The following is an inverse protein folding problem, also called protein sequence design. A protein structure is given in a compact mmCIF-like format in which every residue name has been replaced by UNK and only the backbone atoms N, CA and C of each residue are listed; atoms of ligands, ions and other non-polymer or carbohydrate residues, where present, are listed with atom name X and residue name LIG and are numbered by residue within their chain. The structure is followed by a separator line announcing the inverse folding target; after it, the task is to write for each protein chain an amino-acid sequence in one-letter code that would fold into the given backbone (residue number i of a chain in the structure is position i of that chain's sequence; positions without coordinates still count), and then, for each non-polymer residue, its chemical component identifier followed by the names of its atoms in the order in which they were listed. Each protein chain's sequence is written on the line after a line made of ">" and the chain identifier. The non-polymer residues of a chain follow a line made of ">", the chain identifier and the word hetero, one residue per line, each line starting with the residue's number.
data_IF_200488820408
#
_entry.id   IF_200488820408
#
_cell.length_a   1.000
_cell.length_b   1.000
_cell.length_c   1.000
_cell.angle_alpha   90.00
_cell.angle_beta   90.00
_cell.angle_gamma   90.00
#
_symmetry.space_group_name_H-M   'P 1'
#
loop_
_entity.id
_entity.type
_entity.pdbx_description
1 polymer ?
#
# COMPACT_ATOMS: atom_id res chain seq x y z
N UNK A 1 13.74 -3.35 1.94
CA UNK A 1 13.36 -3.20 3.11
C UNK A 1 11.64 -4.20 2.29
N UNK A 2 10.79 -5.00 2.68
CA UNK A 2 9.60 -5.19 2.02
C UNK A 2 8.71 -4.15 2.40
N UNK A 3 7.41 -4.06 1.77
CA UNK A 3 6.63 -2.47 1.73
C UNK A 3 5.22 -3.24 1.16
N UNK A 4 4.13 -3.46 1.77
CA UNK A 4 2.77 -3.67 1.01
C UNK A 4 2.41 -2.76 1.30
N UNK A 5 1.62 -2.67 0.48
CA UNK A 5 0.30 -1.17 0.11
C UNK A 5 -0.74 -1.66 -0.68
N UNK A 6 -1.85 -1.46 0.45
CA UNK A 6 -2.88 -2.14 0.16
C UNK A 6 -4.04 -1.08 -0.18
N UNK A 7 -5.27 -1.61 -0.86
CA UNK A 7 -6.65 -0.74 -0.75
C UNK A 7 -7.74 -0.99 0.36
N UNK A 8 -7.94 -0.35 0.93
CA UNK A 8 -8.99 -1.11 2.11
C UNK A 8 -10.18 -1.83 1.70
N UNK A 9 -10.52 -0.38 0.38
CA UNK A 9 -12.07 -1.58 -0.08
C UNK A 9 -11.30 -3.10 -0.74
N UNK A 10 -10.38 -3.36 -1.76
CA UNK A 10 -9.91 -4.21 -2.32
C UNK A 10 -9.72 -5.37 -1.58
N UNK A 11 -8.78 -4.98 -0.21
CA UNK A 11 -8.23 -6.17 0.61
C UNK A 11 -8.74 -7.05 1.33
N UNK A 12 -8.33 -7.86 1.85
CA UNK A 12 -8.96 -8.46 3.18
C UNK A 12 -7.69 -8.76 4.25
N UNK A 13 -8.34 -8.90 5.51
CA UNK A 13 -7.33 -8.78 6.77
C UNK A 13 -6.57 -10.26 6.74
N UNK A 14 -7.24 -11.46 6.06
CA UNK A 14 -6.70 -12.78 6.22
C UNK A 14 -5.53 -12.85 5.34
N UNK A 15 -5.42 -11.55 4.10
CA UNK A 15 -4.09 -11.46 3.25
C UNK A 15 -2.69 -11.29 4.29
N UNK A 16 -2.96 -10.66 5.26
CA UNK A 16 -1.87 -10.05 6.20
C UNK A 16 -1.36 -11.02 6.97
N UNK A 17 -2.36 -12.23 7.71
CA UNK A 17 -1.68 -13.46 8.49
C UNK A 17 -0.73 -13.97 8.32
N UNK A 18 -0.20 -14.23 7.05
CA UNK A 18 1.12 -15.19 6.82
C UNK A 18 2.17 -13.99 7.02
N UNK A 19 2.23 -13.23 6.66
CA UNK A 19 3.02 -11.64 5.99
C UNK A 19 3.10 -11.88 7.23
N UNK A 20 5.10 -11.81 6.98
CA UNK A 20 6.05 -11.51 7.71
C UNK A 20 5.79 -10.09 8.66
N UNK A 21 6.12 -9.89 10.07
CA UNK A 21 6.08 -8.61 11.28
C UNK A 21 7.22 -7.34 11.06
N UNK A 22 7.57 -7.86 10.24
CA UNK A 22 9.24 -7.28 9.71
C UNK A 22 8.65 -6.00 8.54
N UNK A 23 7.57 -6.23 7.74
CA UNK A 23 7.18 -5.50 6.89
C UNK A 23 6.33 -4.53 6.86
N UNK A 24 6.60 -3.42 6.43
CA UNK A 24 5.86 -1.99 6.08
C UNK A 24 4.75 -2.51 5.81
N UNK A 25 3.60 -1.65 6.52
CA UNK A 25 2.28 -2.13 5.58
C UNK A 25 1.69 -0.55 5.73
N UNK A 26 1.45 -0.36 4.43
CA UNK A 26 0.69 1.20 3.99
C UNK A 26 -1.32 0.86 3.68
N UNK A 27 -1.98 1.27 4.26
CA UNK A 27 -3.12 0.94 4.28
C UNK A 27 -3.64 2.23 3.80
N UNK A 28 -4.38 2.18 2.90
CA UNK A 28 -4.88 3.29 1.52
C UNK A 28 -6.50 3.00 2.02
N UNK A 29 -6.74 4.20 2.68
CA UNK A 29 -8.30 4.64 3.51
C UNK A 29 -9.11 5.37 2.71
N UNK A 30 -10.25 5.19 2.26
CA UNK A 30 -11.21 6.13 1.20
C UNK A 30 -11.55 7.04 2.02
N UNK A 31 -11.97 7.76 1.86
CA UNK A 31 -12.82 9.38 2.37
C UNK A 31 -13.65 9.02 3.09
N UNK A 32 -14.13 9.25 3.96
CA UNK A 32 -15.29 9.09 5.25
C UNK A 32 -14.99 7.92 5.52
N UNK A 33 -14.17 7.11 5.62
CA UNK A 33 -14.43 5.82 6.53
C UNK A 33 -14.19 6.07 7.84
N UNK A 34 -14.87 6.15 8.55
CA UNK A 34 -14.41 6.31 10.15
C UNK A 34 -14.26 5.32 11.27
N UNK A 35 -14.84 3.80 10.45
CA UNK A 35 -14.90 2.71 11.58
C UNK A 35 -13.72 1.73 10.46
N UNK A 36 -13.03 0.69 11.61
CA UNK A 36 -12.38 -0.66 11.26
C UNK A 36 -12.93 -1.47 11.89
N UNK A 37 -12.51 -2.41 10.72
CA UNK A 37 -13.98 -3.92 11.17
C UNK A 37 -12.55 -4.48 12.11
N UNK A 38 -12.99 -5.00 13.56
CA UNK A 38 -12.31 -5.58 14.73
C UNK A 38 -11.10 -6.86 14.03
N UNK A 39 -11.18 -6.92 13.02
CA UNK A 39 -10.29 -8.14 12.52
C UNK A 39 -9.30 -8.06 11.86
N UNK A 40 -9.46 -6.38 10.94
CA UNK A 40 -8.38 -5.78 10.37
C UNK A 40 -7.07 -5.20 11.51
N UNK A 41 -8.37 -4.44 12.57
CA UNK A 41 -7.39 -3.78 14.02
C UNK A 41 -6.31 -5.05 14.77
N UNK A 42 -7.06 -6.08 14.74
CA UNK A 42 -6.53 -7.47 15.11
C UNK A 42 -4.87 -8.01 14.38
N UNK A 43 -5.08 -7.83 12.88
CA UNK A 43 -4.25 -8.31 12.34
C UNK A 43 -3.16 -7.39 12.18
N UNK A 44 -3.70 -6.22 12.08
CA UNK A 44 -2.56 -5.37 11.85
C UNK A 44 -1.50 -4.73 13.09
N UNK A 45 -2.26 -4.88 14.47
CA UNK A 45 -1.30 -4.85 15.61
C UNK A 45 -0.05 -5.75 15.52
N UNK A 46 -0.05 -6.85 14.96
CA UNK A 46 1.09 -7.46 14.51
C UNK A 46 2.34 -7.07 14.27
N UNK A 47 2.30 -5.93 13.27
CA UNK A 47 2.96 -5.21 12.64
C UNK A 47 3.80 -3.75 13.52
N UNK A 48 2.70 -3.33 14.45
CA UNK A 48 3.21 -2.68 15.43
C UNK A 48 3.40 -1.20 14.55
N UNK A 49 4.28 -0.56 14.67
CA UNK A 49 4.92 1.22 14.66
C UNK A 49 4.89 1.01 12.83
N UNK A 50 5.07 -0.21 12.50
CA UNK A 50 5.23 -0.27 10.50
C UNK A 50 3.70 -0.04 9.99
N UNK A 51 2.86 -0.23 10.92
CA UNK A 51 1.77 0.01 9.72
C UNK A 51 1.29 1.95 9.34
N UNK A 52 1.27 2.26 8.65
CA UNK A 52 0.80 3.40 7.89
C UNK A 52 -0.78 3.59 7.52
N UNK A 53 -1.06 4.36 7.84
CA UNK A 53 -2.61 4.81 7.28
C UNK A 53 -2.10 6.03 6.62
N UNK A 54 -3.11 5.94 5.34
CA UNK A 54 -3.05 7.06 4.32
C UNK A 54 -4.71 7.08 4.45
N UNK A 55 -4.73 7.96 4.71
CA UNK A 55 -6.32 8.70 4.08
C UNK A 55 -6.18 9.10 2.77
N UNK A 56 -6.88 8.74 1.94
CA UNK A 56 -7.49 9.38 0.50
C UNK A 56 -7.78 10.13 1.10
N UNK A 57 -8.08 11.25 -0.72
CA UNK A 57 -8.86 12.73 -0.11
C UNK A 57 -10.09 12.21 -0.47
N UNK A 58 -11.08 12.86 -0.50
CA UNK A 58 -12.14 13.10 -0.88
C UNK A 58 -12.30 13.79 -2.74
N UNK A 59 -13.24 12.54 -3.15
CA UNK A 59 -12.98 12.42 -4.95
C UNK A 59 -13.05 13.61 -5.81
N UNK A 60 -13.22 14.93 -4.97
CA UNK A 60 -12.70 16.07 -6.10
C UNK A 60 -11.62 16.80 -5.49
N UNK A 61 -10.37 16.45 -3.99
CA UNK A 61 -9.40 17.07 -4.05
C UNK A 61 -8.22 16.26 -4.25
N UNK A 62 -8.14 15.61 -4.81
CA UNK A 62 -6.89 14.42 -5.78
C UNK A 62 -7.23 13.44 -6.18
N UNK A 63 -6.75 12.80 -7.40
CA UNK A 63 -6.93 11.90 -7.49
C UNK A 63 -6.05 10.80 -7.02
N UNK A 64 -7.17 9.70 -6.16
CA UNK A 64 -6.63 8.22 -5.30
C UNK A 64 -4.96 7.85 -6.10
N UNK A 65 -4.75 7.76 -7.49
CA UNK A 65 -3.70 7.46 -8.14
C UNK A 65 -2.55 8.58 -7.82
N UNK A 66 -2.62 9.43 -7.65
CA UNK A 66 -1.47 10.46 -7.54
C UNK A 66 -1.11 10.03 -5.97
N UNK A 67 -1.86 9.59 -5.29
CA UNK A 67 -1.52 9.33 -3.83
C UNK A 67 -0.70 8.19 -3.66
N UNK A 68 -1.36 7.06 -4.63
CA UNK A 68 -0.35 5.93 -4.44
C UNK A 68 0.93 6.21 -5.50
N UNK A 69 1.10 7.08 -6.29
CA UNK A 69 2.35 7.35 -7.15
C UNK A 69 3.32 8.12 -6.20
N UNK A 70 3.14 8.82 -5.42
CA UNK A 70 3.65 9.92 -4.45
C UNK A 70 4.43 8.83 -3.41
N UNK A 71 3.47 8.12 -2.39
CA UNK A 71 3.77 6.89 -1.57
C UNK A 71 5.07 6.14 -2.17
N UNK A 72 4.69 5.21 -2.90
CA UNK A 72 5.44 4.51 -4.19
C UNK A 72 7.18 5.63 -4.14
N UNK A 73 7.08 6.42 -4.68
CA UNK A 73 8.31 7.01 -4.82
C UNK A 73 8.82 7.41 -3.88
N UNK A 74 8.24 7.79 -2.69
CA UNK A 74 9.13 8.14 -1.53
C UNK A 74 9.37 6.87 -1.02
N UNK A 75 8.67 5.96 -0.97
CA UNK A 75 9.72 4.50 -0.61
C UNK A 75 10.97 4.40 -1.44
N UNK A 76 10.49 4.33 -2.90
CA UNK A 76 11.45 4.32 -3.62
C UNK A 76 12.73 4.99 -3.57
N UNK A 77 12.38 6.17 -3.50
CA UNK A 77 13.54 6.99 -3.12
C UNK A 77 14.32 7.15 -1.58
N UNK A 78 13.92 6.46 -0.64
CA UNK A 78 14.29 6.31 0.56
C UNK A 78 15.28 4.89 0.68
N UNK A 79 14.77 3.96 0.00
CA UNK A 79 15.41 2.64 0.03
C UNK A 79 14.97 2.18 -1.27
N UNK A 80 16.23 2.32 -1.95
CA UNK A 80 16.37 1.95 -3.86
C UNK A 80 16.00 0.38 -3.95
N UNK A 81 16.66 0.05 -3.08
CA UNK A 81 16.34 -1.92 -2.61
C UNK A 81 15.53 -2.36 -2.04
N UNK A 82 13.97 -1.36 -1.65
CA UNK A 82 12.72 -1.81 -1.47
C UNK A 82 11.92 -2.90 -2.49
N UNK A 83 11.53 -4.05 -1.75
CA UNK A 83 10.84 -4.47 -2.60
C UNK A 83 9.17 -4.15 -2.58
N UNK A 84 8.36 -3.66 -3.57
CA UNK A 84 7.31 -3.26 -3.11
C UNK A 84 6.05 -4.18 -3.44
N UNK A 85 5.27 -4.61 -2.89
CA UNK A 85 3.97 -5.50 -2.74
C UNK A 85 2.74 -4.37 -2.85
N UNK A 86 1.87 -4.60 -4.25
CA UNK A 86 0.78 -3.91 -4.42
C UNK A 86 -0.76 -4.98 -3.75
N UNK A 87 -1.70 -4.65 -3.14
CA UNK A 87 -2.81 -5.17 -3.14
C UNK A 87 -3.63 -3.78 -3.17
N UNK A 88 -4.47 -4.14 -4.65
CA UNK A 88 -5.70 -3.51 -4.67
C UNK A 88 -6.45 -4.10 -6.19
N UNK A 89 -7.43 -3.82 -6.79
CA UNK A 89 -8.58 -3.87 -7.82
C UNK A 89 -7.99 -2.66 -8.93
N UNK A 90 -7.38 -1.59 -8.54
CA UNK A 90 -7.17 -0.47 -9.20
C UNK A 90 -6.15 -0.49 -10.27
N UNK A 91 -6.58 -0.70 -11.33
CA UNK A 91 -5.40 -1.14 -12.26
C UNK A 91 -4.89 0.11 -12.89
N UNK A 92 -5.27 1.50 -12.14
CA UNK A 92 -4.85 2.98 -12.68
C UNK A 92 -3.09 3.16 -12.14
N UNK A 93 -2.85 2.13 -10.86
CA UNK A 93 -1.52 1.64 -10.70
C UNK A 93 -0.96 1.28 -11.01
N UNK A 94 -1.12 0.26 -12.41
CA UNK A 94 -0.25 -0.48 -13.13
C UNK A 94 0.70 0.73 -13.73
N UNK A 95 0.25 1.67 -14.39
CA UNK A 95 1.23 2.80 -15.00
C UNK A 95 2.41 3.07 -14.55
N UNK A 96 2.42 3.33 -13.12
CA UNK A 96 3.30 3.38 -11.88
C UNK A 96 4.38 2.60 -12.23
N UNK A 97 3.92 1.49 -11.60
CA UNK A 97 4.66 0.45 -11.40
C UNK A 97 5.34 -0.06 -13.14
N UNK A 98 4.93 -0.05 -14.31
CA UNK A 98 5.60 -0.45 -15.03
C UNK A 98 6.63 1.01 -15.58
N UNK A 99 6.41 2.43 -15.15
CA UNK A 99 7.68 3.12 -14.79
C UNK A 99 8.63 3.06 -14.01
N UNK A 100 8.10 2.42 -12.44
CA UNK A 100 8.81 2.72 -11.58
C UNK A 100 10.21 1.27 -11.99
N UNK A 101 9.60 0.09 -12.40
CA UNK A 101 9.90 -1.22 -13.16
C UNK A 101 11.35 -0.61 -14.14
N UNK A 102 10.87 -0.24 -15.16
CA UNK A 102 11.53 0.15 -16.35
C UNK A 102 13.07 1.01 -16.03
N UNK A 103 12.48 2.64 -15.02
CA UNK A 103 13.23 3.13 -14.70
C UNK A 103 14.60 2.46 -13.25
N UNK A 104 13.97 0.73 -12.74
CA UNK A 104 14.79 0.41 -11.73
C UNK A 104 15.20 0.99 -10.28
N UNK A 105 14.02 1.87 -10.27
CA UNK A 105 13.31 2.67 -9.27
C UNK A 105 13.21 1.65 -7.59
N UNK A 106 13.25 0.80 -7.99
CA UNK A 106 12.60 -0.11 -6.69
C UNK A 106 13.09 -1.98 -7.07
N UNK A 107 13.39 -2.86 -6.26
CA UNK A 107 14.60 -4.25 -6.50
C UNK A 107 13.15 -5.02 -7.28
N UNK A 108 11.97 -5.13 -6.73
CA UNK A 108 10.95 -5.76 -7.14
C UNK A 108 9.49 -5.02 -6.62
N UNK A 109 8.31 -5.20 -7.84
CA UNK A 109 6.84 -4.88 -7.93
C UNK A 109 5.72 -5.83 -7.84
N UNK A 110 5.51 -6.70 -7.08
CA UNK A 110 4.03 -7.57 -7.26
C UNK A 110 3.19 -7.23 -6.86
N UNK A 111 2.06 -7.45 -7.74
CA UNK A 111 0.61 -7.32 -7.76
C UNK A 111 -0.12 -9.13 -7.08
N UNK A 112 -0.17 -8.84 -6.18
CA UNK A 112 -1.27 -9.55 -5.53
C UNK A 112 -2.96 -9.63 -5.99
N UNK A 113 -3.38 -11.09 -6.20
CA UNK A 113 -4.59 -10.74 -6.86
C UNK A 113 -5.61 -12.10 -5.73
#
# INVERSE_FOLDING_TARGET
>A
MKHILLSFDSARPECLSEIDPACHIWLFIPAGQEYMPMTWCEVLCRFGKRVHFVFLPPGSAADPGLVWAYHLGRIAAQDPDAVICLLSDDNRQDIVLQRMRAQQHCLDVVRFD
#
